data_IF_956596883990
#
_entry.id   IF_956596883990
#
_cell.length_a   1.000
_cell.length_b   1.000
_cell.length_c   1.000
_cell.angle_alpha   90.00
_cell.angle_beta   90.00
_cell.angle_gamma   90.00
#
_symmetry.space_group_name_H-M   'P 1'
#
loop_
_entity.id
_entity.type
_entity.pdbx_description
1 polymer ?
#
# COMPACT_ATOMS: atom_id res chain seq x y z
N UNK A 1 3.92 -5.89 -4.54
CA UNK A 1 4.25 -7.31 -5.23
C UNK A 1 2.82 -6.83 -6.36
N UNK A 2 2.81 -7.49 -7.73
CA UNK A 2 1.74 -7.20 -8.75
C UNK A 2 1.69 -8.82 -8.93
N UNK A 3 0.25 -9.12 -8.55
CA UNK A 3 0.19 -10.59 -8.86
C UNK A 3 -1.15 -10.59 -10.26
N UNK A 4 -0.58 -11.14 -11.66
CA UNK A 4 -1.64 -11.45 -12.72
C UNK A 4 -1.38 -12.84 -12.88
N UNK A 5 -2.82 -13.06 -13.59
CA UNK A 5 -2.12 -14.26 -14.68
C UNK A 5 -1.30 -14.07 -15.87
N UNK A 6 -0.79 -15.69 -16.29
CA UNK A 6 0.09 -15.60 -17.11
C UNK A 6 -1.09 -16.29 -18.19
N UNK A 7 -0.06 -15.82 -19.26
CA UNK A 7 -1.01 -16.69 -21.12
C UNK A 7 -1.79 -17.82 -20.56
N UNK A 8 -0.57 -19.01 -19.58
CA UNK A 8 -1.34 -20.07 -19.35
C UNK A 8 -1.78 -20.24 -18.55
N UNK A 9 -2.44 -19.53 -17.91
CA UNK A 9 -3.09 -19.03 -16.43
C UNK A 9 -2.58 -19.43 -15.37
N UNK A 10 -1.39 -19.44 -15.22
CA UNK A 10 -0.62 -19.59 -13.99
C UNK A 10 -0.65 -18.13 -13.18
N UNK A 11 -0.68 -18.26 -12.06
CA UNK A 11 -0.34 -16.83 -11.00
C UNK A 11 0.97 -16.34 -10.98
N UNK A 12 1.00 -15.13 -11.53
CA UNK A 12 2.32 -14.72 -11.69
C UNK A 12 2.69 -13.46 -11.11
N UNK A 13 3.66 -13.71 -9.98
CA UNK A 13 4.20 -11.83 -9.07
C UNK A 13 5.07 -11.46 -9.46
N UNK A 14 5.24 -9.90 -9.84
CA UNK A 14 6.14 -9.44 -9.91
C UNK A 14 6.30 -8.27 -9.22
N UNK A 15 7.55 -7.81 -9.36
CA UNK A 15 7.86 -6.93 -8.25
C UNK A 15 7.81 -5.53 -9.33
N UNK A 16 7.18 -4.51 -8.33
CA UNK A 16 6.14 -3.27 -8.78
C UNK A 16 6.85 -1.83 -7.84
N UNK A 17 7.07 -1.05 -8.74
CA UNK A 17 6.90 0.42 -7.84
C UNK A 17 5.40 1.08 -8.14
N UNK A 18 5.27 1.60 -7.00
CA UNK A 18 3.45 2.45 -7.27
C UNK A 18 3.75 3.40 -6.74
N UNK A 19 2.72 4.72 -7.15
CA UNK A 19 2.14 5.93 -6.72
C UNK A 19 0.64 5.80 -6.37
N UNK A 20 0.44 6.42 -5.33
CA UNK A 20 -0.94 6.70 -4.99
C UNK A 20 -1.28 7.72 -5.36
N UNK A 21 -2.80 7.88 -6.46
CA UNK A 21 -3.46 9.11 -6.09
C UNK A 21 -4.25 9.74 -5.15
N UNK A 22 -5.06 10.89 -5.04
CA UNK A 22 -5.93 11.46 -3.61
C UNK A 22 -6.83 10.83 -2.63
N UNK A 23 -7.11 9.47 -3.89
CA UNK A 23 -8.46 8.78 -3.54
C UNK A 23 -7.68 6.75 -3.29
N UNK A 24 -6.20 6.92 -3.33
CA UNK A 24 -5.81 5.82 -2.80
C UNK A 24 -5.57 4.76 -4.31
N UNK A 25 -6.03 5.47 -5.28
CA UNK A 25 -5.51 4.61 -6.60
C UNK A 25 -4.40 3.94 -6.45
N UNK A 26 -3.73 2.92 -6.57
CA UNK A 26 -2.72 2.77 -6.97
C UNK A 26 -2.16 2.86 -8.68
N UNK A 27 -1.33 4.34 -9.01
CA UNK A 27 -0.92 3.92 -9.98
C UNK A 27 1.04 3.24 -10.38
N UNK A 28 1.25 2.43 -11.69
CA UNK A 28 1.90 2.03 -11.87
C UNK A 28 2.63 1.81 -12.75
N UNK A 29 4.20 1.57 -13.39
CA UNK A 29 4.64 1.60 -14.15
C UNK A 29 5.23 0.03 -14.75
N UNK A 30 4.50 -0.39 -15.82
CA UNK A 30 4.52 -1.61 -16.41
C UNK A 30 4.88 -1.64 -17.92
N UNK A 31 6.35 -2.58 -18.33
CA UNK A 31 6.53 -2.69 -19.38
C UNK A 31 5.56 -3.61 -19.95
N UNK A 32 4.91 -4.52 -20.14
CA UNK A 32 4.33 -5.54 -20.32
C UNK A 32 3.24 -6.16 -19.57
N UNK A 33 1.81 -5.68 -19.82
CA UNK A 33 0.50 -6.00 -18.98
C UNK A 33 0.21 -7.28 -19.35
N UNK A 34 -0.46 -8.16 -18.34
CA UNK A 34 -1.67 -9.36 -18.76
C UNK A 34 -2.13 -8.55 -19.96
N UNK A 35 -3.00 -9.97 -20.51
CA UNK A 35 -4.13 -9.77 -21.46
C UNK A 35 -5.23 -9.82 -20.41
N UNK A 36 -5.18 -10.35 -19.18
CA UNK A 36 -6.43 -10.62 -18.14
C UNK A 36 -5.64 -9.44 -17.88
N UNK A 37 -7.32 -8.74 -17.03
CA UNK A 37 -6.49 -7.80 -16.37
C UNK A 37 -7.06 -7.73 -15.06
N UNK A 38 -7.29 -8.95 -14.13
CA UNK A 38 -7.68 -9.26 -12.69
C UNK A 38 -6.12 -9.28 -12.22
N UNK A 39 -6.23 -8.20 -11.27
CA UNK A 39 -4.74 -8.48 -10.89
C UNK A 39 -5.19 -8.28 -9.25
N UNK A 40 -4.46 -8.49 -8.41
CA UNK A 40 -3.87 -7.77 -7.34
C UNK A 40 -2.48 -6.89 -7.05
N UNK A 41 -2.97 -5.90 -6.00
CA UNK A 41 -1.35 -5.13 -5.51
C UNK A 41 -1.32 -5.66 -4.09
N UNK A 42 -0.53 -6.19 -3.64
CA UNK A 42 0.03 -6.59 -2.61
C UNK A 42 1.42 -5.35 -2.34
N UNK A 43 1.06 -4.75 -0.68
CA UNK A 43 2.15 -3.95 -0.13
C UNK A 43 2.00 -4.18 1.17
N UNK A 44 3.47 -3.95 1.62
CA UNK A 44 3.87 -4.35 3.42
C UNK A 44 4.78 -3.13 3.73
N UNK A 45 4.53 -2.81 4.98
CA UNK A 45 4.81 -2.30 5.95
C UNK A 45 5.43 -2.65 6.93
N UNK A 46 7.08 -2.66 7.08
CA UNK A 46 7.95 -2.74 8.44
C UNK A 46 7.41 -1.96 9.22
N UNK A 47 7.49 -2.40 10.42
CA UNK A 47 7.14 -1.40 11.71
C UNK A 47 7.97 -1.78 12.59
N UNK A 48 9.24 -1.02 12.84
CA UNK A 48 10.08 -1.25 13.69
C UNK A 48 11.25 -3.16 13.64
N UNK A 49 10.83 -3.13 12.66
CA UNK A 49 11.59 -4.37 12.84
C UNK A 49 10.62 -5.70 13.82
N UNK A 50 9.53 -5.46 14.17
CA UNK A 50 8.48 -6.18 14.89
C UNK A 50 7.47 -6.66 14.38
N UNK A 51 6.76 -6.01 13.38
CA UNK A 51 5.71 -6.40 13.09
C UNK A 51 5.02 -6.14 11.62
N UNK A 52 4.55 -6.65 10.80
CA UNK A 52 4.29 -6.43 9.52
C UNK A 52 2.97 -5.95 8.92
N UNK A 53 2.32 -4.94 9.14
CA UNK A 53 0.79 -4.85 8.83
C UNK A 53 0.82 -4.51 7.02
N UNK A 54 -0.19 -5.08 6.27
CA UNK A 54 0.20 -5.24 4.79
C UNK A 54 -1.27 -5.09 4.44
N UNK A 55 -1.41 -4.55 3.45
CA UNK A 55 -2.67 -4.74 2.28
C UNK A 55 -2.62 -5.34 0.89
N UNK A 56 -3.38 -5.88 0.40
CA UNK A 56 -3.87 -6.69 -0.90
C UNK A 56 -5.04 -5.86 -1.35
N UNK A 57 -4.62 -4.87 -2.24
CA UNK A 57 -5.63 -4.58 -3.54
C UNK A 57 -6.39 -5.34 -4.34
N UNK A 58 -7.31 -5.22 -4.28
CA UNK A 58 -7.74 -6.25 -5.46
C UNK A 58 -8.44 -5.45 -6.87
N UNK A 59 -7.98 -5.76 -8.16
CA UNK A 59 -8.86 -4.67 -9.14
C UNK A 59 -8.82 -5.34 -10.75
N UNK A 60 -8.62 -4.22 -11.11
CA UNK A 60 -8.02 -4.43 -12.48
C UNK A 60 -6.94 -3.58 -13.14
N UNK A 61 -6.42 -4.08 -13.79
CA UNK A 61 -5.41 -3.07 -14.14
C UNK A 61 -5.79 -2.62 -15.42
N UNK A 62 -5.89 -1.26 -15.66
CA UNK A 62 -6.45 -0.40 -16.65
C UNK A 62 -5.71 0.63 -17.33
N UNK A 63 -5.73 0.70 -18.48
CA UNK A 63 -4.80 1.74 -19.42
C UNK A 63 -5.71 3.11 -19.50
N UNK A 64 -5.50 4.09 -19.02
CA UNK A 64 -6.25 5.34 -18.94
C UNK A 64 -5.93 5.80 -20.45
N UNK A 65 -7.18 5.89 -21.59
CA UNK A 65 -6.70 6.60 -22.64
C UNK A 65 -6.82 7.63 -22.91
N UNK A 66 -6.92 8.92 -21.91
CA UNK A 66 -7.26 10.39 -21.93
C UNK A 66 -5.82 10.73 -21.93
N UNK A 67 -5.30 11.54 -22.71
CA UNK A 67 -4.26 12.04 -22.10
C UNK A 67 -3.50 13.06 -21.16
N UNK A 68 -4.85 13.68 -20.81
CA UNK A 68 -4.78 14.46 -19.70
C UNK A 68 -4.58 13.71 -18.21
N UNK A 69 -5.20 12.55 -18.13
CA UNK A 69 -5.31 11.42 -17.05
C UNK A 69 -3.70 10.94 -17.17
N UNK A 70 -3.11 10.95 -18.21
CA UNK A 70 -1.76 10.37 -18.03
C UNK A 70 -0.43 11.30 -17.88
N UNK A 71 -1.09 12.37 -17.91
CA UNK A 71 0.12 14.13 -17.74
C UNK A 71 -0.27 13.92 -16.35
N UNK A 72 -1.67 13.91 -15.40
CA UNK A 72 -1.98 14.14 -14.57
C UNK A 72 -0.86 12.71 -13.42
N UNK A 73 -1.13 11.47 -14.12
CA UNK A 73 -0.64 9.91 -13.32
C UNK A 73 0.83 10.61 -13.42
N UNK A 74 1.42 11.37 -14.73
CA UNK A 74 3.21 11.23 -14.51
C UNK A 74 3.44 12.17 -13.18
N UNK A 75 2.60 13.36 -12.98
CA UNK A 75 2.88 14.23 -12.08
C UNK A 75 3.00 13.53 -10.69
N UNK A 76 1.96 13.00 -10.51
CA UNK A 76 1.86 11.86 -9.12
C UNK A 76 2.94 10.76 -9.02
N UNK A 77 3.24 10.29 -10.15
CA UNK A 77 4.51 9.73 -10.02
C UNK A 77 5.55 10.51 -9.97
N UNK A 78 5.97 11.50 -10.33
CA UNK A 78 7.12 12.72 -10.29
C UNK A 78 6.81 13.22 -8.53
N UNK A 79 5.98 13.31 -8.10
CA UNK A 79 5.34 14.12 -7.06
C UNK A 79 5.87 13.00 -6.01
N UNK A 80 6.30 11.58 -6.16
CA UNK A 80 6.34 10.22 -4.91
C UNK A 80 8.06 9.94 -5.50
N UNK A 81 8.40 10.06 -6.66
CA UNK A 81 9.78 9.50 -7.12
C UNK A 81 11.32 10.50 -7.52
N UNK A 82 10.86 11.65 -7.75
CA UNK A 82 11.32 12.75 -8.02
C UNK A 82 11.94 12.65 -9.91
N UNK A 83 11.40 11.55 -10.15
CA UNK A 83 11.69 11.82 -11.66
C UNK A 83 10.34 11.43 -12.42
N UNK A 84 10.48 11.43 -13.59
CA UNK A 84 8.97 11.34 -14.45
C UNK A 84 9.17 9.71 -15.32
N UNK A 85 7.95 9.01 -15.20
CA UNK A 85 7.15 7.77 -16.30
C UNK A 85 7.23 7.89 -17.45
N UNK A 86 7.98 6.92 -17.78
CA UNK A 86 7.24 6.46 -19.40
C UNK A 86 5.68 6.41 -19.29
N UNK A 87 5.17 7.15 -19.99
CA UNK A 87 3.52 7.27 -19.98
C UNK A 87 3.15 6.46 -20.72
N UNK A 88 3.78 5.31 -21.74
CA UNK A 88 2.99 4.28 -22.65
C UNK A 88 2.87 2.99 -21.37
N UNK A 89 3.86 3.64 -20.69
CA UNK A 89 4.08 1.82 -19.65
C UNK A 89 3.09 2.60 -18.16
N UNK A 90 2.34 3.62 -18.26
CA UNK A 90 1.28 3.68 -17.07
C UNK A 90 0.29 3.23 -16.93
N UNK A 91 -0.39 2.78 -15.66
CA UNK A 91 -1.28 1.62 -15.77
C UNK A 91 -1.64 1.98 -14.18
N UNK A 92 -2.85 2.08 -13.93
CA UNK A 92 -3.72 2.16 -12.82
C UNK A 92 -4.71 0.81 -12.54
N UNK A 93 -4.92 0.55 -11.04
CA UNK A 93 -5.23 -0.80 -10.34
C UNK A 93 -6.85 0.10 -9.96
N UNK A 94 -8.31 -0.18 -10.83
CA UNK A 94 -8.70 0.25 -10.17
C UNK A 94 -9.36 -0.23 -9.13
N UNK A 95 -9.47 -0.20 -8.02
CA UNK A 95 -9.96 -1.15 -6.88
C UNK A 95 -11.22 -1.62 -6.35
N UNK A 96 -11.79 -2.57 -6.73
CA UNK A 96 -12.89 -3.85 -6.28
C UNK A 96 -12.61 -3.17 -4.11
N UNK A 97 -11.64 -3.68 -4.24
CA UNK A 97 -12.04 -4.36 -2.69
C UNK A 97 -10.11 -4.41 -2.15
N UNK A 98 -10.01 -4.22 -1.02
CA UNK A 98 -8.69 -4.07 -0.26
C UNK A 98 -8.75 -5.15 0.97
N UNK A 99 -7.80 -6.12 0.99
CA UNK A 99 -7.73 -6.75 1.98
C UNK A 99 -6.77 -6.30 2.58
N UNK A 100 -6.94 -5.80 4.19
CA UNK A 100 -5.70 -5.54 5.02
C UNK A 100 -5.54 -7.13 6.70
N UNK A 101 -4.50 -6.23 6.69
CA UNK A 101 -3.78 -7.85 7.90
C UNK A 101 -2.69 -6.61 8.75
N UNK A 102 -3.11 -7.02 9.84
CA UNK A 102 -2.12 -5.99 11.06
C UNK A 102 -0.47 -6.94 10.90
N UNK A 103 -0.49 -8.31 10.41
CA UNK A 103 0.83 -8.74 10.58
C UNK A 103 0.27 -9.92 9.71
N UNK A 104 1.57 -10.36 9.62
CA UNK A 104 1.69 -12.16 9.01
C UNK A 104 1.07 -13.24 9.98
N UNK A 105 0.56 -14.06 8.96
CA UNK A 105 -0.56 -15.00 9.49
C UNK A 105 -1.67 -14.87 10.03
N UNK A 106 -2.24 -13.84 10.14
CA UNK A 106 -3.56 -13.05 10.33
C UNK A 106 -4.45 -13.16 9.08
N UNK A 107 -5.79 -13.72 8.91
CA UNK A 107 -7.15 -13.63 8.22
C UNK A 107 -6.93 -12.52 7.28
N UNK A 108 -7.07 -10.88 8.34
CA UNK A 108 -6.82 -9.86 7.68
C UNK A 108 -8.39 -9.85 7.38
N UNK A 109 -9.29 -8.46 7.27
CA UNK A 109 -10.19 -8.19 6.77
C UNK A 109 -10.48 -7.68 5.53
N UNK A 110 -11.58 -7.33 4.79
CA UNK A 110 -12.27 -7.28 3.90
C UNK A 110 -12.75 -5.49 3.76
N UNK A 111 -12.14 -4.73 3.30
CA UNK A 111 -12.48 -3.35 2.92
C UNK A 111 -13.28 -3.07 1.70
N UNK A 112 -14.05 -2.35 1.61
CA UNK A 112 -14.81 -2.17 0.72
C UNK A 112 -13.98 -0.66 -0.29
N UNK A 113 -14.05 -0.03 -1.42
CA UNK A 113 -13.56 0.77 -2.84
C UNK A 113 -14.06 1.88 -1.67
N UNK A 114 -15.06 2.42 -1.63
CA UNK A 114 -16.09 3.41 -1.25
C UNK A 114 -14.99 3.32 0.08
N UNK A 115 -15.31 2.89 0.85
CA UNK A 115 -14.27 2.91 2.42
C UNK A 115 -13.05 3.34 2.44
N UNK A 116 -11.97 2.15 1.70
CA UNK A 116 -11.17 2.65 1.36
C UNK A 116 -10.70 4.36 0.61
N UNK A 117 -11.47 4.64 -0.08
CA UNK A 117 -11.10 5.97 -0.87
C UNK A 117 -11.70 7.20 0.22
N UNK A 118 -12.35 6.85 0.66
CA UNK A 118 -12.78 7.51 1.66
C UNK A 118 -12.15 7.91 3.25
N UNK A 119 -11.37 6.90 3.57
CA UNK A 119 -10.44 6.98 4.41
C UNK A 119 -9.13 7.98 4.32
N UNK A 120 -8.75 8.65 5.36
CA UNK A 120 -7.13 9.69 5.30
C UNK A 120 -6.15 8.47 6.10
N UNK A 121 -5.31 8.82 4.92
CA UNK A 121 -3.99 8.47 5.85
C UNK A 121 -4.19 8.84 7.23
N UNK A 122 -3.00 7.99 7.93
CA UNK A 122 -2.60 8.60 9.44
C UNK A 122 -2.04 9.63 9.19
N UNK A 123 -2.48 10.82 9.96
CA UNK A 123 -1.39 12.28 9.87
C UNK A 123 -0.22 12.11 10.53
N UNK A 124 0.34 11.32 11.53
CA UNK A 124 1.47 11.13 12.05
C UNK A 124 2.36 10.20 11.30
N UNK A 125 1.79 9.14 9.95
CA UNK A 125 2.49 8.50 9.54
C UNK A 125 4.02 8.68 9.29
N UNK A 126 4.43 10.12 8.84
CA UNK A 126 5.63 10.25 8.49
C UNK A 126 6.66 10.77 9.72
N UNK A 127 6.24 10.90 10.69
CA UNK A 127 7.15 10.90 12.09
C UNK A 127 6.81 9.64 12.63
N UNK A 128 5.79 8.93 12.71
CA UNK A 128 5.70 7.67 13.65
C UNK A 128 7.02 6.92 13.98
N UNK A 129 7.77 6.61 13.10
CA UNK A 129 8.90 5.70 13.13
C UNK A 129 9.97 6.37 14.16
N UNK A 130 10.09 7.73 13.90
CA UNK A 130 11.30 8.59 13.93
C UNK A 130 10.76 8.96 16.00
N UNK A 131 9.47 9.25 16.12
CA UNK A 131 8.77 9.33 17.35
C UNK A 131 8.85 7.91 18.54
N UNK A 132 8.70 6.54 17.78
CA UNK A 132 8.58 5.46 18.65
C UNK A 132 9.83 5.47 18.47
N UNK A 133 11.30 5.20 17.82
CA UNK A 133 12.49 5.19 18.30
C UNK A 133 12.92 5.97 19.24
N UNK A 134 12.40 7.63 19.56
CA UNK A 134 12.81 8.49 20.55
C UNK A 134 12.46 7.72 21.92
N UNK A 135 10.96 7.20 21.75
CA UNK A 135 10.49 7.15 22.93
C UNK A 135 11.31 5.33 23.50
N UNK A 136 11.32 4.54 22.96
CA UNK A 136 12.33 3.66 22.96
C UNK A 136 13.38 3.92 23.13
N UNK A 137 14.57 4.63 22.64
CA UNK A 137 15.62 5.45 23.43
C UNK A 137 15.52 5.77 24.80
N UNK A 138 14.66 6.79 24.43
CA UNK A 138 15.26 7.86 25.62
C UNK A 138 13.75 7.43 26.74
N UNK A 139 12.39 6.80 26.83
CA UNK A 139 11.63 6.91 27.71
C UNK A 139 10.93 5.61 27.85
N UNK A 140 12.33 4.30 27.53
CA UNK A 140 11.24 3.09 28.07
C UNK A 140 10.81 2.55 29.26
N UNK A 141 11.77 3.81 30.68
CA UNK A 141 11.17 3.32 31.89
C UNK A 141 9.67 3.68 32.08
N UNK A 142 9.40 4.46 31.13
CA UNK A 142 7.71 5.03 30.98
C UNK A 142 7.27 3.98 30.15
N UNK A 143 7.71 4.05 29.37
CA UNK A 143 7.13 2.08 28.55
C UNK A 143 6.65 1.12 29.29
N UNK A 144 7.47 0.41 30.61
CA UNK A 144 7.46 -0.25 31.20
C UNK A 144 6.04 -0.04 32.11
N UNK A 145 6.17 1.13 33.06
CA UNK A 145 4.92 1.50 33.70
C UNK A 145 3.88 2.05 33.02
N UNK A 146 3.71 2.11 31.88
CA UNK A 146 2.33 1.97 31.46
C UNK A 146 1.78 0.53 31.48
N UNK A 147 3.13 -0.61 31.14
CA UNK A 147 2.35 -1.88 31.15
C UNK A 147 2.02 -2.34 32.39
N UNK A 148 2.04 -1.74 33.50
CA UNK A 148 1.20 -1.63 34.92
C UNK A 148 -0.15 -0.91 35.11
N UNK A 149 0.09 0.08 34.30
CA UNK A 149 -0.87 1.38 34.50
C UNK A 149 -1.86 1.26 34.45
N UNK A 150 -1.84 0.78 32.59
CA UNK A 150 -2.93 1.38 31.36
C UNK A 150 -3.21 -0.11 31.30
N UNK A 151 -2.87 -0.93 31.42
CA UNK A 151 -2.95 -2.69 30.89
C UNK A 151 -3.65 -3.68 32.15
N UNK A 152 -4.10 -3.86 32.20
CA UNK A 152 -4.56 -4.85 33.79
C UNK A 152 -4.25 -6.24 32.71
N UNK A 153 -2.62 -6.51 33.45
CA UNK A 153 -2.22 -7.52 33.36
C UNK A 153 -2.47 -8.40 34.50
N UNK A 154 -3.87 -8.94 34.58
CA UNK A 154 -4.11 -9.89 35.26
C UNK A 154 -3.13 -11.13 35.52
N UNK A 155 -1.88 -11.24 36.02
CA UNK A 155 -0.83 -12.67 35.16
C UNK A 155 -0.85 -13.22 37.35
#
# INVERSE_FOLDING_TARGET
TLSTLAQDGWPLGVGVRFAVDAEGTPVLCLPQPSPDNRSTLHVQLDQCGLRTPQCTIQGNLTKPADATILRWFDSVWKKRFGESANVDNLYTVDVQRVLQMEDLNEDGVWVTSSDYKNANPDPLRNSAEEIVNEINTNNREDVHRFCNVYIDLDF
#
